data_IF_602077202568
#
_entry.id   IF_602077202568
#
_cell.length_a   1.000
_cell.length_b   1.000
_cell.length_c   1.000
_cell.angle_alpha   90.00
_cell.angle_beta   90.00
_cell.angle_gamma   90.00
#
_symmetry.space_group_name_H-M   'P 1'
#
loop_
_entity.id
_entity.type
_entity.pdbx_description
1 polymer ?
#
# COMPACT_ATOMS: atom_id res chain seq x y z
N UNK A 1 18.23 -6.46 -7.78
CA UNK A 1 18.69 -5.28 -6.66
C UNK A 1 17.42 -5.07 -5.86
N UNK A 2 17.29 -5.71 -4.48
CA UNK A 2 16.56 -5.45 -3.66
C UNK A 2 16.43 -3.86 -3.18
N UNK A 3 15.42 -3.34 -3.21
CA UNK A 3 15.29 -1.62 -2.09
C UNK A 3 15.85 -1.68 -1.11
N UNK A 4 15.85 -0.81 -0.73
CA UNK A 4 16.26 -0.28 1.18
C UNK A 4 14.76 0.07 1.58
N UNK A 5 13.82 -0.80 1.23
CA UNK A 5 12.45 -0.64 1.86
C UNK A 5 12.41 -1.36 3.14
N UNK A 6 11.39 -1.04 3.54
CA UNK A 6 10.81 -1.36 5.24
C UNK A 6 10.42 -2.99 4.52
N UNK A 7 10.72 -3.57 5.80
CA UNK A 7 10.33 -4.50 5.56
C UNK A 7 9.02 -5.08 6.84
N UNK A 8 8.11 -5.80 5.87
CA UNK A 8 6.71 -5.87 6.64
C UNK A 8 7.04 -7.14 7.74
N UNK A 9 6.84 -7.36 8.79
CA UNK A 9 7.25 -8.57 9.22
C UNK A 9 5.84 -9.54 9.81
N UNK A 10 5.12 -8.60 10.36
CA UNK A 10 3.90 -8.96 10.62
C UNK A 10 3.26 -8.00 10.88
N UNK A 11 1.42 -8.56 10.95
CA UNK A 11 0.24 -7.60 10.66
C UNK A 11 -0.79 -8.17 11.60
N UNK A 12 -1.98 -7.71 11.72
CA UNK A 12 -2.99 -7.89 13.01
C UNK A 12 -2.90 -7.22 14.12
N UNK A 13 -4.12 -7.00 14.47
CA UNK A 13 -4.23 -6.58 15.66
C UNK A 13 -4.37 -5.00 15.71
N UNK A 14 -4.84 -4.90 14.60
CA UNK A 14 -5.46 -3.09 14.28
C UNK A 14 -3.96 -2.47 14.02
N UNK A 15 -2.80 -3.31 13.47
CA UNK A 15 -1.75 -2.77 12.72
C UNK A 15 -0.44 -3.74 11.88
N UNK A 16 0.81 -3.27 12.05
CA UNK A 16 2.04 -3.88 11.44
C UNK A 16 3.13 -3.63 12.20
N UNK A 17 4.14 -4.60 11.69
CA UNK A 17 5.48 -4.72 12.37
C UNK A 17 6.37 -4.66 11.18
N UNK A 18 7.20 -3.31 11.40
CA UNK A 18 7.92 -3.07 10.35
C UNK A 18 9.65 -2.66 10.70
N UNK A 19 10.28 -3.53 10.29
CA UNK A 19 11.17 -3.97 10.97
C UNK A 19 11.83 -4.09 12.44
N UNK A 20 11.15 -4.42 12.49
CA UNK A 20 10.76 -4.97 14.33
C UNK A 20 10.03 -3.95 14.80
N UNK A 21 9.38 -3.10 14.16
CA UNK A 21 9.16 -1.77 15.30
C UNK A 21 7.47 -1.88 14.60
N UNK A 22 6.49 -1.74 15.90
CA UNK A 22 5.22 -1.26 15.89
C UNK A 22 4.59 0.00 15.50
N UNK A 23 3.78 -0.74 14.27
CA UNK A 23 3.05 0.49 14.00
C UNK A 23 1.65 0.38 13.98
N UNK A 24 0.82 1.76 14.59
CA UNK A 24 -0.20 1.30 14.87
C UNK A 24 -1.06 1.53 13.50
N UNK A 25 -2.39 0.99 13.13
CA UNK A 25 -3.31 1.23 11.85
C UNK A 25 -3.18 1.08 10.97
N UNK A 26 -3.58 1.72 9.89
CA UNK A 26 -3.71 1.48 8.21
C UNK A 26 -1.89 2.21 8.29
N UNK A 27 -1.48 1.70 7.36
CA UNK A 27 -0.12 2.35 7.04
C UNK A 27 -0.25 2.27 5.07
N UNK A 28 0.72 3.60 4.93
CA UNK A 28 0.98 3.75 3.77
C UNK A 28 2.24 4.18 3.36
N UNK A 29 2.96 3.31 2.53
CA UNK A 29 4.37 3.12 1.79
C UNK A 29 4.61 3.77 0.79
N UNK A 30 5.36 5.05 0.66
CA UNK A 30 6.14 5.60 -0.75
C UNK A 30 7.27 6.40 -0.55
N UNK A 31 7.97 5.37 -1.69
CA UNK A 31 9.22 6.30 -1.79
C UNK A 31 10.69 5.41 -0.34
N UNK A 32 9.86 4.12 -0.31
CA UNK A 32 10.02 3.56 0.91
C UNK A 32 9.70 3.69 2.18
N UNK A 33 9.40 4.88 2.48
CA UNK A 33 9.18 5.20 3.29
C UNK A 33 7.65 5.04 4.20
N UNK A 34 7.21 4.88 5.44
CA UNK A 34 6.17 3.86 6.18
C UNK A 34 5.60 5.72 7.08
N UNK A 35 4.32 6.12 6.88
CA UNK A 35 3.73 6.35 7.16
C UNK A 35 2.35 6.24 7.87
N UNK A 36 2.14 6.50 8.74
CA UNK A 36 0.64 6.47 9.38
C UNK A 36 -0.21 6.84 8.31
N UNK A 37 -1.73 5.99 8.12
CA UNK A 37 -2.48 6.10 7.03
C UNK A 37 -4.08 5.83 7.69
N UNK A 38 -4.84 7.30 7.75
CA UNK A 38 -6.05 7.09 8.40
C UNK A 38 -7.19 6.61 7.44
N UNK A 39 -6.98 5.83 6.84
CA UNK A 39 -8.68 4.85 6.28
C UNK A 39 -8.39 3.68 7.08
N UNK A 40 -9.77 3.68 7.27
CA UNK A 40 -9.60 2.11 8.28
C UNK A 40 -10.19 1.48 7.39
N UNK A 41 -11.33 1.73 6.49
CA UNK A 41 -12.07 0.92 5.65
C UNK A 41 -12.68 0.91 4.38
N UNK A 42 -12.28 0.07 2.89
CA UNK A 42 -12.19 0.49 2.02
C UNK A 42 -13.55 1.71 1.95
N UNK A 43 -14.34 1.41 2.07
CA UNK A 43 -15.29 2.52 2.31
C UNK A 43 -15.19 3.70 2.37
N UNK A 44 -14.29 4.02 3.13
CA UNK A 44 -13.79 5.28 3.27
C UNK A 44 -12.99 5.60 2.24
N UNK A 45 -12.07 4.70 1.51
CA UNK A 45 -10.81 5.18 0.82
C UNK A 45 -11.28 6.41 -0.66
N UNK A 46 -10.60 7.57 -0.28
CA UNK A 46 -10.95 8.67 -1.57
C UNK A 46 -9.58 8.92 -2.21
N UNK A 47 -9.70 9.63 -3.41
CA UNK A 47 -8.26 9.62 -4.05
C UNK A 47 -7.72 10.36 -3.27
N UNK A 48 -8.14 11.51 -2.00
CA UNK A 48 -7.40 12.32 -1.87
C UNK A 48 -6.58 11.70 -0.87
N UNK A 49 -6.65 10.37 -0.14
CA UNK A 49 -6.30 9.65 0.81
C UNK A 49 -4.92 9.35 0.04
N UNK A 50 -4.80 8.94 -1.26
CA UNK A 50 -3.88 8.99 -1.74
C UNK A 50 -2.90 10.06 -2.64
N UNK A 51 -3.16 11.07 -1.93
CA UNK A 51 -2.12 11.93 -2.52
C UNK A 51 -0.62 11.63 -2.31
N UNK A 52 -0.08 11.15 -1.60
CA UNK A 52 1.40 11.13 -1.51
C UNK A 52 1.58 9.98 -2.51
N UNK A 53 0.74 9.44 -2.98
CA UNK A 53 0.75 8.05 -4.28
C UNK A 53 1.08 8.73 -5.60
N UNK A 54 0.26 9.66 -5.85
CA UNK A 54 0.27 10.67 -6.63
C UNK A 54 1.19 11.70 -7.34
N UNK A 55 1.39 12.11 -5.89
CA UNK A 55 2.99 13.00 -5.88
C UNK A 55 3.97 12.72 -6.41
N UNK A 56 4.20 11.63 -5.47
CA UNK A 56 5.01 10.61 -6.27
C UNK A 56 5.52 10.38 -7.61
N UNK A 57 4.31 10.18 -8.64
CA UNK A 57 4.44 9.63 -9.60
C UNK A 57 4.80 8.28 -10.17
N UNK A 58 4.48 8.39 -11.39
CA UNK A 58 4.74 6.93 -12.37
C UNK A 58 6.17 6.11 -12.23
N UNK A 59 7.13 7.66 -12.61
CA UNK A 59 8.45 7.24 -12.56
C UNK A 59 9.02 6.99 -10.86
N UNK A 60 8.28 7.71 -9.61
CA UNK A 60 8.58 6.14 -8.54
C UNK A 60 8.29 5.33 -8.40
N UNK A 61 6.51 5.20 -8.67
CA UNK A 61 5.62 4.07 -8.29
C UNK A 61 5.43 3.23 -9.95
N UNK A 62 5.79 2.33 -10.29
CA UNK A 62 5.03 1.69 -11.08
C UNK A 62 3.47 1.39 -10.96
N UNK A 63 3.17 1.06 -9.72
CA UNK A 63 2.02 0.87 -9.41
C UNK A 63 1.76 0.61 -7.78
N UNK A 64 0.26 0.71 -7.95
CA UNK A 64 -0.19 0.64 -6.33
C UNK A 64 -0.14 -0.48 -5.92
N UNK A 65 -0.04 -1.17 -4.91
CA UNK A 65 -0.44 -2.26 -3.86
C UNK A 65 -1.13 -1.87 -2.87
N UNK A 66 -2.67 -2.57 -3.24
CA UNK A 66 -3.03 -2.08 -2.22
C UNK A 66 -4.32 -3.06 -1.36
N UNK A 67 -3.74 -3.38 0.28
CA UNK A 67 -4.55 -4.42 0.58
C UNK A 67 -5.87 -3.88 1.64
N UNK A 68 -6.80 -4.28 0.76
CA UNK A 68 -8.21 -3.61 1.03
C UNK A 68 -8.55 -4.61 2.58
N UNK A 69 -7.99 -4.80 3.51
CA UNK A 69 -8.83 -5.38 4.75
C UNK A 69 -8.24 -6.92 4.63
N UNK A 70 -9.52 -7.30 5.49
CA UNK A 70 -9.33 -8.66 6.02
C UNK A 70 -9.53 -9.98 4.81
N UNK A 71 -11.02 -9.41 3.99
CA UNK A 71 -11.56 -10.30 2.89
C UNK A 71 -11.50 -8.83 1.64
N UNK A 72 -10.51 -9.80 0.57
CA UNK A 72 -10.34 -9.05 -0.97
C UNK A 72 -12.06 -8.39 -1.04
N UNK A 73 -11.71 -7.51 -1.83
CA UNK A 73 -13.03 -6.73 -2.75
C UNK A 73 -12.35 -5.61 -3.47
N UNK A 74 -13.35 -5.26 -4.33
CA UNK A 74 -13.13 -4.05 -5.86
C UNK A 74 -13.11 -2.98 -4.71
N UNK A 75 -11.92 -2.45 -5.09
CA UNK A 75 -11.67 -0.82 -4.83
C UNK A 75 -12.62 0.06 -5.61
N UNK A 76 -13.07 1.43 -4.93
CA UNK A 76 -14.22 2.68 -5.53
C UNK A 76 -13.67 2.89 -7.04
N UNK A 77 -14.35 2.95 -8.06
CA UNK A 77 -14.35 3.23 -9.49
C UNK A 77 -13.08 4.70 -9.60
N UNK A 78 -13.69 5.27 -8.31
CA UNK A 78 -12.89 6.51 -8.55
C UNK A 78 -11.45 6.51 -8.48
N UNK A 79 -10.62 5.34 -7.21
CA UNK A 79 -9.78 5.18 -7.16
C UNK A 79 -9.29 4.33 -8.39
N UNK A 80 -10.04 3.36 -9.30
CA UNK A 80 -9.03 2.47 -10.28
C UNK A 80 -9.20 3.81 -11.86
N UNK A 81 -9.78 4.55 -11.46
CA UNK A 81 -10.07 5.76 -12.72
C UNK A 81 -8.43 6.59 -12.64
N UNK A 82 -8.69 7.07 -11.48
CA UNK A 82 -7.17 7.82 -11.19
C UNK A 82 -6.05 7.73 -11.31
N UNK A 83 -5.61 6.01 -10.74
CA UNK A 83 -4.64 5.35 -10.79
C UNK A 83 -4.63 5.43 -12.51
N UNK A 84 -5.46 4.43 -13.28
CA UNK A 84 -5.44 4.80 -14.75
C UNK A 84 -4.94 5.94 -14.99
N UNK A 85 -5.39 6.94 -15.28
CA UNK A 85 -5.08 8.62 -15.49
C UNK A 85 -3.63 8.75 -15.29
N UNK A 86 -3.30 8.30 -14.16
CA UNK A 86 -2.06 8.81 -13.42
C UNK A 86 -1.00 7.85 -14.19
N UNK A 87 -1.36 6.99 -15.02
CA UNK A 87 -0.29 5.98 -15.54
C UNK A 87 0.20 4.83 -14.77
N UNK A 88 -0.35 4.48 -13.39
CA UNK A 88 -0.21 4.05 -12.51
C UNK A 88 -0.72 2.04 -12.23
N UNK A 89 -0.02 1.07 -12.61
CA UNK A 89 -1.12 0.24 -12.30
C UNK A 89 -1.80 0.03 -10.77
N UNK A 90 -2.64 -0.95 -10.71
CA UNK A 90 -2.90 -1.20 -9.71
C UNK A 90 -3.27 -2.56 -9.29
N UNK A 91 -2.98 -3.22 -8.10
CA UNK A 91 -2.75 -4.62 -7.24
C UNK A 91 -3.52 -4.49 -6.16
N UNK A 92 -4.66 -5.26 -6.32
CA UNK A 92 -5.43 -5.23 -4.98
C UNK A 92 -5.89 -6.62 -4.39
N UNK A 93 -5.77 -6.83 -3.37
CA UNK A 93 -6.24 -7.96 -3.26
C UNK A 93 -6.49 -7.83 -0.93
N UNK A 94 -6.50 -9.31 -0.36
CA UNK A 94 -6.56 -8.44 1.12
C UNK A 94 -5.21 -8.35 1.64
N UNK A 95 -5.50 -7.58 2.41
CA UNK A 95 -3.89 -7.59 3.41
C UNK A 95 -2.92 -8.21 3.55
N UNK A 96 -3.32 -9.58 4.42
CA UNK A 96 -2.15 -10.26 4.30
C UNK A 96 -1.78 -10.80 3.46
N UNK A 97 -2.26 -11.05 2.06
CA UNK A 97 -1.48 -11.44 0.99
C UNK A 97 -0.64 -9.77 0.36
N UNK A 98 -1.30 -9.08 0.57
CA UNK A 98 -0.76 -7.37 -0.10
C UNK A 98 0.61 -7.35 0.80
N UNK A 99 0.81 -7.43 1.84
CA UNK A 99 1.68 -7.73 2.83
C UNK A 99 3.10 -8.07 2.78
N UNK A 100 2.59 -9.54 2.28
CA UNK A 100 3.35 -10.49 1.52
C UNK A 100 4.26 -10.17 0.38
N UNK A 101 3.36 -10.18 -0.67
CA UNK A 101 4.07 -9.54 -1.95
C UNK A 101 4.51 -8.28 -2.45
N UNK A 102 4.00 -7.20 -1.18
CA UNK A 102 5.36 -5.92 -1.19
C UNK A 102 6.41 -6.60 -0.62
N UNK A 103 6.70 -7.51 0.41
CA UNK A 103 8.19 -7.77 0.66
C UNK A 103 9.13 -8.48 -0.48
N UNK A 104 7.99 -9.50 -1.34
CA UNK A 104 8.64 -9.87 -2.56
C UNK A 104 9.12 -8.71 -3.52
N UNK A 105 8.25 -8.26 -4.00
CA UNK A 105 8.22 -7.10 -4.86
C UNK A 105 9.23 -6.24 -4.44
N UNK A 106 9.57 -5.63 -3.76
CA UNK A 106 10.96 -4.49 -2.86
C UNK A 106 12.21 -5.45 -3.11
N UNK A 107 12.40 -6.67 -2.50
CA UNK A 107 13.40 -7.81 -2.40
C UNK A 107 13.84 -7.91 -3.99
N UNK A 108 13.06 -7.59 -4.81
CA UNK A 108 13.59 -8.14 -6.27
C UNK A 108 13.60 -6.25 -6.88
N UNK A 109 13.48 -5.27 -6.69
CA UNK A 109 13.94 -3.69 -6.65
C UNK A 109 12.51 -3.32 -7.43
N UNK A 110 11.63 -3.77 -7.25
CA UNK A 110 10.38 -3.36 -7.98
C UNK A 110 9.75 -1.96 -7.25
N UNK A 111 9.57 -1.05 -8.33
CA UNK A 111 9.00 0.39 -7.21
C UNK A 111 7.51 0.54 -7.39
N UNK A 112 7.58 0.12 -6.00
CA UNK A 112 5.72 0.07 -5.48
C UNK A 112 5.57 1.29 -4.32
N UNK A 113 3.66 1.06 -4.70
CA UNK A 113 3.95 1.93 -2.87
C UNK A 113 2.62 0.62 -2.75
N UNK A 114 2.88 0.73 -1.57
CA UNK A 114 1.67 0.00 -0.43
C UNK A 114 0.70 0.79 0.08
N UNK A 115 -0.50 0.65 0.06
CA UNK A 115 -1.86 1.62 0.63
C UNK A 115 -2.19 0.09 1.65
N UNK A 116 -1.83 -0.04 2.72
CA UNK A 116 -2.49 -1.42 3.64
C UNK A 116 -3.24 -0.84 4.85
N UNK A 117 -4.75 -1.52 4.87
CA UNK A 117 -5.78 -1.31 5.54
C UNK A 117 -5.92 -2.30 6.38
N UNK A 118 -5.12 -1.72 7.77
CA UNK A 118 -5.27 -2.24 9.04
C UNK A 118 -6.39 -3.53 9.25
N UNK A 119 -6.05 -4.87 9.68
CA UNK A 119 -6.98 -6.19 10.22
C UNK A 119 -6.40 -5.91 11.62
#
# INVERSE_FOLDING_TARGET
MARDAPSIDAYGDGGFRLDGERHEGSLLIVGDVAQPWPVTSLAELTVDALAPVFEAGRAEVEFLLLGVGARNALPPRAIREALLVAGMGLEFMDTPAAARLYNVLTSEGRRVAAALIAI
#
